data_IF_628560059369
#
_entry.id   IF_628560059369
#
_cell.length_a   1.000
_cell.length_b   1.000
_cell.length_c   1.000
_cell.angle_alpha   90.00
_cell.angle_beta   90.00
_cell.angle_gamma   90.00
#
_symmetry.space_group_name_H-M   'P 1'
#
loop_
_entity.id
_entity.type
_entity.pdbx_description
1 polymer ?
#
# COMPACT_ATOMS: atom_id res chain seq x y z
N UNK A 1 57.65 66.66 -9.24
CA UNK A 1 57.60 67.46 -10.40
C UNK A 1 56.72 67.54 -11.25
N UNK A 2 56.13 68.46 -12.04
CA UNK A 2 55.04 68.36 -12.86
C UNK A 2 53.77 67.30 -12.12
N UNK A 3 52.51 67.83 -12.74
CA UNK A 3 51.06 67.52 -12.30
C UNK A 3 50.61 66.93 -13.60
N UNK A 4 48.97 67.23 -12.87
CA UNK A 4 47.56 67.02 -13.81
C UNK A 4 47.26 65.39 -14.10
N UNK A 5 45.65 65.54 -14.53
CA UNK A 5 44.39 65.45 -13.97
C UNK A 5 44.06 64.83 -15.13
N UNK A 6 42.65 63.98 -14.26
CA UNK A 6 41.64 64.17 -14.95
C UNK A 6 41.14 63.11 -16.19
N UNK A 7 40.44 61.93 -16.24
CA UNK A 7 40.07 60.98 -17.45
C UNK A 7 39.53 61.39 -18.31
N UNK A 8 39.10 60.77 -19.57
CA UNK A 8 38.01 60.68 -20.07
C UNK A 8 38.40 59.31 -21.01
N UNK A 9 37.50 58.46 -21.63
CA UNK A 9 36.05 58.56 -21.37
C UNK A 9 35.81 56.89 -22.75
N UNK A 10 34.77 56.70 -22.95
CA UNK A 10 34.08 55.83 -23.81
C UNK A 10 34.66 55.92 -25.37
N UNK A 11 34.75 54.86 -25.93
CA UNK A 11 34.45 55.02 -27.59
C UNK A 11 34.14 53.13 -28.14
N UNK A 12 33.27 52.80 -28.50
CA UNK A 12 31.94 52.06 -28.56
C UNK A 12 32.26 52.00 -30.66
N UNK A 13 32.11 50.14 -31.30
CA UNK A 13 31.32 50.48 -31.80
C UNK A 13 32.27 50.24 -33.28
N UNK A 14 33.12 49.70 -34.78
CA UNK A 14 32.15 48.75 -35.35
C UNK A 14 32.87 48.37 -36.62
N UNK A 15 32.87 47.31 -37.14
CA UNK A 15 32.30 45.81 -37.33
C UNK A 15 32.64 44.61 -37.64
N UNK A 16 32.03 43.73 -37.88
CA UNK A 16 32.52 42.89 -38.48
C UNK A 16 32.35 41.15 -38.71
N UNK A 17 30.98 41.24 -39.08
CA UNK A 17 30.39 39.50 -39.29
C UNK A 17 30.93 38.88 -40.55
N UNK A 18 31.04 37.53 -40.16
CA UNK A 18 31.04 36.44 -41.38
C UNK A 18 30.73 35.36 -40.73
N UNK A 19 29.52 34.76 -41.84
CA UNK A 19 28.84 34.25 -41.65
C UNK A 19 29.14 32.19 -41.38
N UNK A 20 28.43 32.10 -39.98
CA UNK A 20 28.37 30.76 -39.81
C UNK A 20 27.44 30.43 -38.93
N UNK A 21 26.11 29.58 -39.55
CA UNK A 21 25.16 29.63 -38.62
C UNK A 21 25.20 28.31 -37.19
N UNK A 22 24.88 29.05 -36.15
CA UNK A 22 24.74 27.83 -35.27
C UNK A 22 23.20 29.07 -34.67
N UNK A 23 21.97 28.17 -34.85
CA UNK A 23 20.90 28.28 -34.63
C UNK A 23 20.36 27.50 -33.20
N UNK A 24 21.14 28.75 -31.80
CA UNK A 24 20.30 27.75 -30.58
C UNK A 24 19.23 29.09 -30.35
N UNK A 25 18.45 29.05 -30.61
CA UNK A 25 16.71 29.55 -29.80
C UNK A 25 16.37 28.76 -29.04
N UNK A 26 16.23 28.48 -27.92
CA UNK A 26 15.12 28.20 -26.93
C UNK A 26 15.58 29.05 -25.59
N UNK A 27 13.99 29.67 -25.30
CA UNK A 27 13.70 30.13 -23.87
C UNK A 27 12.53 29.03 -23.23
N UNK A 28 13.41 28.78 -22.09
CA UNK A 28 12.54 27.78 -21.27
C UNK A 28 11.71 28.16 -20.33
N UNK A 29 10.80 28.47 -20.42
CA UNK A 29 9.84 28.63 -18.77
C UNK A 29 10.12 27.97 -18.16
N UNK A 30 10.37 27.88 -16.57
CA UNK A 30 10.24 27.58 -15.78
C UNK A 30 8.44 27.22 -15.36
N UNK A 31 8.15 26.21 -15.67
CA UNK A 31 6.67 25.92 -15.48
C UNK A 31 6.50 25.43 -14.11
N UNK A 32 6.62 26.09 -12.60
CA UNK A 32 6.05 25.17 -11.85
C UNK A 32 4.70 24.46 -11.77
N UNK A 33 5.19 23.21 -12.17
CA UNK A 33 4.42 21.88 -11.98
C UNK A 33 3.42 22.22 -10.86
N UNK A 34 2.71 23.10 -10.07
CA UNK A 34 2.09 22.46 -8.96
C UNK A 34 0.87 20.94 -8.90
N UNK A 35 2.10 20.04 -8.71
CA UNK A 35 1.07 18.78 -8.26
C UNK A 35 -0.22 18.68 -7.56
N UNK A 36 -1.13 19.42 -8.35
CA UNK A 36 -2.77 18.84 -7.90
C UNK A 36 -2.76 17.69 -7.75
N UNK A 37 -2.47 17.08 -6.25
CA UNK A 37 -3.24 15.32 -6.09
C UNK A 37 -4.77 15.41 -6.34
N UNK A 38 -5.23 15.53 -7.36
CA UNK A 38 -6.52 15.24 -7.98
C UNK A 38 -6.97 13.93 -6.51
N UNK A 39 -7.98 14.12 -6.03
CA UNK A 39 -7.98 12.45 -5.48
C UNK A 39 -8.76 11.79 -6.50
N UNK A 40 -8.08 10.85 -7.10
CA UNK A 40 -8.24 10.17 -8.70
C UNK A 40 -9.57 9.66 -7.98
N UNK A 41 -10.46 9.46 -9.15
CA UNK A 41 -12.18 9.57 -9.40
C UNK A 41 -12.21 7.88 -8.42
N UNK A 42 -13.30 7.47 -7.56
CA UNK A 42 -13.34 6.24 -7.00
C UNK A 42 -14.25 5.39 -8.39
N UNK A 43 -13.31 5.09 -9.27
CA UNK A 43 -13.86 4.80 -10.60
C UNK A 43 -13.39 3.18 -10.26
N UNK A 44 -13.95 2.40 -10.19
CA UNK A 44 -13.96 1.05 -10.81
C UNK A 44 -12.87 0.27 -9.86
N UNK A 45 -12.69 0.50 -8.91
CA UNK A 45 -11.48 -0.50 -8.15
C UNK A 45 -11.79 -1.70 -7.95
N UNK A 46 -11.27 -2.87 -9.31
CA UNK A 46 -11.10 -3.96 -9.18
C UNK A 46 -10.83 -4.68 -7.80
N UNK A 47 -11.69 -5.85 -7.19
CA UNK A 47 -11.28 -6.77 -6.55
C UNK A 47 -9.87 -6.97 -5.88
N UNK A 48 -8.69 -7.38 -7.50
CA UNK A 48 -7.68 -7.75 -7.46
C UNK A 48 -6.59 -6.05 -7.04
N UNK A 49 -7.25 -5.22 -7.11
CA UNK A 49 -6.05 -3.75 -7.24
C UNK A 49 -6.55 -3.51 -5.95
N UNK A 50 -7.99 -3.69 -4.98
CA UNK A 50 -7.71 -3.57 -3.64
C UNK A 50 -7.14 -4.63 -2.72
N UNK A 51 -7.03 -6.01 -3.41
CA UNK A 51 -5.87 -6.49 -2.95
C UNK A 51 -4.78 -6.66 -2.46
N UNK A 52 -4.22 -6.07 -3.58
CA UNK A 52 -2.78 -5.64 -3.79
C UNK A 52 -2.59 -4.40 -2.79
N UNK A 53 -3.71 -3.09 -3.21
CA UNK A 53 -3.35 -2.27 -2.03
C UNK A 53 -3.67 -2.87 -0.56
N UNK A 54 -4.34 -3.84 -0.08
CA UNK A 54 -4.42 -4.23 1.35
C UNK A 54 -2.97 -4.80 1.53
N UNK A 55 -2.18 -6.00 0.49
CA UNK A 55 -1.07 -6.53 0.92
C UNK A 55 -0.02 -5.18 0.82
N UNK A 56 0.13 -3.93 0.07
CA UNK A 56 1.33 -3.49 0.05
C UNK A 56 1.15 -2.33 1.06
N UNK A 57 -0.08 -2.27 2.39
CA UNK A 57 -0.44 -1.65 3.40
C UNK A 57 0.04 -2.41 4.29
N UNK A 58 0.10 -3.67 3.84
CA UNK A 58 0.36 -4.50 5.49
C UNK A 58 2.15 -4.95 5.49
N UNK A 59 2.38 -4.84 4.27
CA UNK A 59 4.01 -4.81 3.91
C UNK A 59 4.91 -4.16 4.68
N UNK A 60 4.16 -2.49 4.35
CA UNK A 60 4.90 -1.48 4.95
C UNK A 60 4.32 -1.07 6.20
N UNK A 61 3.47 -1.76 7.00
CA UNK A 61 3.31 -1.52 8.68
C UNK A 61 1.83 -0.47 8.60
N UNK A 62 1.38 0.04 7.18
CA UNK A 62 0.45 0.66 7.59
C UNK A 62 -0.81 -0.19 8.05
N UNK A 63 -1.04 -0.57 8.89
CA UNK A 63 -2.22 -0.73 9.53
C UNK A 63 -3.32 -0.33 9.60
N UNK A 64 -3.35 0.66 10.13
CA UNK A 64 -4.17 1.83 10.17
C UNK A 64 -5.08 1.64 8.44
N UNK A 65 -4.67 1.71 7.51
CA UNK A 65 -5.09 1.92 6.04
C UNK A 65 -5.78 0.46 5.21
N UNK A 66 -4.64 -0.77 6.08
CA UNK A 66 -5.25 -2.06 5.73
C UNK A 66 -6.84 -2.00 6.52
N UNK A 67 -6.52 -1.82 8.04
CA UNK A 67 -7.92 -1.63 8.70
C UNK A 67 -8.94 -0.76 7.82
N UNK A 68 -8.92 -0.04 7.46
CA UNK A 68 -9.87 1.17 6.79
C UNK A 68 -10.54 0.56 5.48
N UNK A 69 -9.88 -0.55 4.77
CA UNK A 69 -10.13 -1.26 3.70
C UNK A 69 -11.34 -2.48 4.13
N UNK A 70 -11.55 -2.48 5.58
CA UNK A 70 -12.79 -3.74 5.81
C UNK A 70 -14.14 -3.41 5.53
N UNK A 71 -13.89 -1.39 6.06
CA UNK A 71 -15.17 -1.19 6.52
C UNK A 71 -14.98 0.29 6.49
N UNK A 72 -14.91 1.13 5.57
CA UNK A 72 -14.51 2.46 5.70
C UNK A 72 -15.34 3.59 6.66
N UNK A 73 -16.48 3.48 6.59
CA UNK A 73 -17.38 4.01 7.35
C UNK A 73 -17.67 3.73 8.61
N UNK A 74 -16.98 2.76 9.27
CA UNK A 74 -16.98 2.31 10.50
C UNK A 74 -15.74 2.21 11.54
N UNK A 75 -15.71 3.76 11.88
CA UNK A 75 -14.27 4.01 12.67
C UNK A 75 -14.06 3.40 13.89
N UNK A 76 -15.15 2.61 14.30
CA UNK A 76 -15.09 1.95 16.02
C UNK A 76 -13.94 0.72 15.42
N UNK A 77 -14.60 -0.07 14.07
CA UNK A 77 -14.06 -1.03 13.92
C UNK A 77 -12.49 -0.73 13.24
N UNK A 78 -12.40 0.18 12.60
CA UNK A 78 -11.00 0.14 12.08
C UNK A 78 -9.64 0.37 13.03
N UNK A 79 -10.13 0.76 14.17
CA UNK A 79 -9.25 0.76 15.59
C UNK A 79 -9.01 -0.37 15.61
N UNK A 80 -10.18 -1.32 16.47
CA UNK A 80 -9.95 -2.92 17.00
C UNK A 80 -9.15 -3.97 15.53
N UNK A 81 -9.49 -3.50 14.39
CA UNK A 81 -9.01 -4.12 12.97
C UNK A 81 -7.68 -3.99 12.86
N UNK A 82 -7.05 -3.02 13.28
CA UNK A 82 -5.58 -2.42 13.10
C UNK A 82 -4.72 -3.11 14.12
N UNK A 83 -5.48 -3.02 15.47
CA UNK A 83 -4.79 -3.95 16.61
C UNK A 83 -4.32 -5.01 16.59
N UNK A 84 -5.61 -5.82 16.03
CA UNK A 84 -5.71 -7.35 15.25
C UNK A 84 -4.67 -7.25 14.47
N UNK A 85 -4.76 -6.81 13.45
CA UNK A 85 -3.30 -6.75 12.49
C UNK A 85 -1.75 -6.34 13.47
N UNK A 86 -1.56 -5.29 14.09
CA UNK A 86 -0.48 -5.29 14.79
C UNK A 86 0.04 -6.47 15.55
N UNK A 87 -1.26 -7.08 16.25
CA UNK A 87 -1.03 -8.34 17.15
C UNK A 87 -0.59 -9.62 16.56
N UNK A 88 -0.79 -10.02 14.85
CA UNK A 88 -0.61 -10.87 14.20
C UNK A 88 1.19 -10.78 13.81
N UNK A 89 1.50 -9.05 13.19
CA UNK A 89 2.47 -9.18 12.73
C UNK A 89 3.45 -9.59 14.11
N UNK A 90 3.13 -8.72 15.37
CA UNK A 90 3.72 -9.00 16.28
C UNK A 90 4.22 -10.52 16.46
N UNK A 91 3.27 -11.23 16.22
CA UNK A 91 3.12 -12.20 16.86
C UNK A 91 3.94 -13.60 15.87
N UNK A 92 3.80 -13.50 14.84
CA UNK A 92 4.41 -14.16 13.32
C UNK A 92 5.32 -13.46 12.38
N UNK A 93 5.34 -12.15 12.72
CA UNK A 93 5.89 -11.32 11.39
C UNK A 93 5.32 -11.53 10.62
N UNK A 94 6.61 -11.79 8.91
CA UNK A 94 6.56 -12.24 7.95
C UNK A 94 5.36 -11.43 6.88
N UNK A 95 5.14 -9.85 7.32
CA UNK A 95 4.01 -9.05 6.22
C UNK A 95 4.44 -8.68 5.24
N UNK A 96 6.13 -8.05 5.47
CA UNK A 96 6.53 -7.72 4.73
C UNK A 96 7.25 -8.87 3.65
N UNK A 97 7.10 -10.01 3.42
CA UNK A 97 7.30 -10.99 2.79
C UNK A 97 6.38 -11.59 1.52
N UNK A 98 5.33 -11.05 2.24
CA UNK A 98 3.81 -11.56 1.38
C UNK A 98 4.03 -11.09 -0.23
N UNK A 99 3.79 -12.54 -0.98
CA UNK A 99 3.64 -12.80 -2.20
C UNK A 99 2.45 -13.49 -2.56
N UNK A 100 1.61 -13.30 -3.59
CA UNK A 100 0.30 -14.29 -4.54
C UNK A 100 0.57 -15.57 -4.14
N UNK A 101 -0.41 -16.73 -4.05
CA UNK A 101 0.03 -18.22 -4.77
C UNK A 101 -1.66 -18.44 -5.53
N UNK A 102 -1.51 -18.85 -6.29
CA UNK A 102 -2.87 -19.85 -6.60
C UNK A 102 -3.41 -20.86 -6.03
N UNK A 103 -2.60 -21.49 -4.69
CA UNK A 103 -3.53 -22.68 -4.10
C UNK A 103 -3.09 -22.84 -2.38
N UNK A 104 -3.63 -23.22 -1.37
CA UNK A 104 -3.55 -23.26 -0.07
C UNK A 104 -3.11 -24.74 0.28
N UNK A 105 -2.29 -25.14 0.91
CA UNK A 105 -2.05 -26.29 1.29
C UNK A 105 -2.81 -26.98 2.36
N UNK A 106 -3.24 -27.87 2.55
CA UNK A 106 -4.29 -28.49 3.95
C UNK A 106 -3.74 -28.24 5.19
N UNK A 107 -5.19 -27.18 5.90
CA UNK A 107 -4.39 -26.68 7.13
C UNK A 107 -5.89 -26.26 7.72
N UNK A 108 -5.19 -25.55 8.85
CA UNK A 108 -6.57 -25.00 9.98
C UNK A 108 -6.31 -23.65 9.48
N UNK A 109 -7.38 -23.01 9.36
CA UNK A 109 -7.44 -21.56 9.24
C UNK A 109 -8.59 -20.71 10.38
N UNK A 110 -7.27 -20.17 11.04
CA UNK A 110 -7.93 -18.52 11.83
C UNK A 110 -8.44 -17.51 10.91
N UNK A 111 -9.77 -16.95 11.05
CA UNK A 111 -10.92 -16.02 10.50
C UNK A 111 -10.29 -15.03 11.47
N UNK A 112 -9.70 -13.65 11.09
CA UNK A 112 -9.54 -12.41 11.70
C UNK A 112 -11.05 -11.99 12.01
N UNK A 113 -11.60 -12.54 12.79
CA UNK A 113 -13.41 -11.59 12.48
C UNK A 113 -13.49 -9.99 12.75
N UNK A 114 -13.40 -9.54 11.70
CA UNK A 114 -13.94 -7.70 11.63
C UNK A 114 -14.97 -7.85 11.77
N UNK A 115 -15.65 -7.30 12.52
CA UNK A 115 -17.14 -6.83 13.14
C UNK A 115 -18.02 -6.98 11.88
N UNK A 116 -19.10 -8.01 11.61
CA UNK A 116 -20.17 -8.10 9.87
C UNK A 116 -20.58 -6.02 10.43
N UNK A 117 -20.43 -4.99 9.42
CA UNK A 117 -21.87 -4.59 9.17
C UNK A 117 -22.86 -5.36 9.56
N UNK A 118 -23.73 -4.40 10.19
CA UNK A 118 -25.08 -5.08 10.91
C UNK A 118 -26.56 -5.37 9.75
N UNK A 119 -26.08 -5.10 9.28
CA UNK A 119 -27.55 -5.17 8.24
C UNK A 119 -27.31 -6.01 6.53
N UNK A 120 -25.87 -6.46 6.45
CA UNK A 120 -25.93 -7.34 4.83
C UNK A 120 -25.49 -8.52 5.85
N UNK A 121 -26.36 -9.78 5.69
CA UNK A 121 -26.45 -11.34 5.70
C UNK A 121 -24.71 -11.80 4.86
N UNK A 122 -23.81 -12.43 4.61
CA UNK A 122 -22.51 -12.83 4.51
C UNK A 122 -22.93 -13.77 3.38
N UNK A 123 -23.99 -14.27 3.57
CA UNK A 123 -24.65 -15.33 2.62
C UNK A 123 -25.31 -14.89 1.43
N UNK A 124 -25.62 -13.42 1.36
CA UNK A 124 -26.56 -13.29 0.16
C UNK A 124 -24.96 -12.27 -0.69
N UNK A 125 -24.25 -12.05 -0.10
CA UNK A 125 -22.44 -10.91 -0.65
C UNK A 125 -22.32 -11.88 -2.00
N UNK A 126 -21.49 -11.58 -3.14
CA UNK A 126 -20.80 -12.24 -3.60
C UNK A 126 -19.14 -11.94 -2.99
N UNK A 127 -18.77 -13.15 -3.14
CA UNK A 127 -17.59 -12.50 -2.84
C UNK A 127 -16.08 -13.10 -4.17
N UNK A 128 -15.02 -12.16 -3.86
CA UNK A 128 -13.53 -13.03 -4.62
C UNK A 128 -12.66 -13.64 -3.44
N UNK A 129 -12.04 -14.68 -3.91
CA UNK A 129 -10.62 -15.02 -2.90
C UNK A 129 -9.46 -14.54 -3.47
N UNK A 130 -8.63 -14.49 -3.11
CA UNK A 130 -7.22 -14.05 -3.05
C UNK A 130 -6.27 -14.68 -2.28
N UNK A 131 -4.97 -15.66 -2.56
CA UNK A 131 -4.78 -16.03 -1.82
C UNK A 131 -3.36 -15.79 -2.05
N UNK A 132 -2.68 -15.56 -0.25
CA UNK A 132 -1.11 -15.60 -0.12
C UNK A 132 -0.31 -16.02 0.77
N UNK A 133 1.19 -16.13 0.43
CA UNK A 133 2.37 -17.04 1.21
C UNK A 133 3.15 -15.77 2.02
N UNK A 134 3.97 -15.97 3.01
CA UNK A 134 4.87 -15.36 3.27
C UNK A 134 5.53 -16.61 4.29
N UNK A 135 7.43 -15.71 5.26
CA UNK A 135 8.17 -16.20 5.79
C UNK A 135 7.77 -15.98 7.17
N UNK A 136 7.46 -16.36 7.98
CA UNK A 136 7.62 -16.17 9.66
C UNK A 136 8.87 -15.90 9.98
N UNK A 137 8.48 -15.12 11.45
CA UNK A 137 10.08 -14.44 12.05
C UNK A 137 10.60 -15.81 12.52
N UNK A 138 10.24 -16.99 12.17
CA UNK A 138 10.93 -18.58 12.75
C UNK A 138 11.58 -19.55 11.78
N UNK A 139 10.90 -18.59 10.59
CA UNK A 139 11.24 -18.95 8.96
C UNK A 139 10.49 -19.93 8.39
N UNK A 140 9.07 -20.08 9.67
CA UNK A 140 7.78 -21.47 8.58
C UNK A 140 6.92 -20.87 7.99
N UNK A 141 6.62 -21.33 6.75
CA UNK A 141 5.65 -20.58 5.90
C UNK A 141 4.27 -20.10 6.30
N UNK A 142 3.58 -18.99 6.40
CA UNK A 142 2.09 -18.81 6.98
C UNK A 142 1.26 -18.34 5.82
N UNK A 143 0.47 -18.99 5.75
CA UNK A 143 -0.56 -18.33 4.36
C UNK A 143 -1.57 -17.88 4.93
N UNK A 144 -2.37 -17.16 3.58
CA UNK A 144 -3.17 -16.10 3.96
C UNK A 144 -4.41 -16.22 2.81
N UNK A 145 -5.81 -16.00 3.32
CA UNK A 145 -6.60 -15.89 2.48
C UNK A 145 -7.64 -14.60 2.94
N UNK A 146 -7.77 -13.61 1.42
CA UNK A 146 -8.57 -12.40 1.60
C UNK A 146 -9.55 -12.98 0.56
N UNK A 147 -10.92 -12.33 1.18
CA UNK A 147 -12.24 -12.38 0.64
C UNK A 147 -12.33 -10.90 0.55
N UNK A 148 -12.72 -10.43 -0.98
CA UNK A 148 -13.47 -9.14 -1.21
C UNK A 148 -14.45 -9.26 -1.69
N UNK A 149 -15.52 -8.33 -1.82
CA UNK A 149 -16.80 -8.05 -2.12
C UNK A 149 -16.54 -8.03 -3.43
N UNK A 150 -17.64 -8.76 -3.92
CA UNK A 150 -17.89 -8.96 -5.86
C UNK A 150 -18.66 -7.63 -6.67
N UNK A 151 -20.15 -7.18 -5.30
CA UNK A 151 -21.10 -6.54 -5.88
C UNK A 151 -20.86 -5.13 -5.37
N UNK A 152 -20.11 -4.87 -4.39
CA UNK A 152 -19.61 -3.43 -3.79
C UNK A 152 -18.84 -2.75 -4.51
N UNK A 153 -19.31 -1.85 -4.93
CA UNK A 153 -18.25 -0.67 -5.87
C UNK A 153 -18.24 0.43 -4.79
N UNK A 154 -16.34 0.90 -4.49
CA UNK A 154 -15.50 0.10 -4.97
C UNK A 154 -15.56 -1.18 -3.72
N UNK A 155 -14.86 -2.11 -4.22
CA UNK A 155 -14.67 -3.75 -3.18
C UNK A 155 -14.20 -3.40 -2.03
N UNK A 156 -14.52 -4.11 -1.42
CA UNK A 156 -14.04 -3.93 0.53
C UNK A 156 -13.26 -5.81 1.09
N UNK A 157 -12.57 -5.21 1.63
CA UNK A 157 -12.47 -6.53 2.39
C UNK A 157 -12.86 -6.91 3.36
N UNK A 158 -13.88 -8.18 3.17
CA UNK A 158 -14.61 -8.53 3.95
C UNK A 158 -14.26 -9.69 5.24
N UNK A 159 -13.30 -10.62 4.75
CA UNK A 159 -12.59 -11.13 5.63
C UNK A 159 -10.88 -11.58 5.52
N UNK A 160 -10.44 -11.22 6.54
CA UNK A 160 -8.75 -11.81 6.33
C UNK A 160 -8.50 -13.15 7.17
N UNK A 161 -8.26 -14.17 6.45
CA UNK A 161 -7.64 -14.87 7.17
C UNK A 161 -6.45 -15.61 7.51
N UNK A 162 -6.27 -16.37 8.28
CA UNK A 162 -4.33 -17.12 8.63
C UNK A 162 -4.88 -18.52 8.15
N UNK A 163 -3.67 -19.09 7.76
CA UNK A 163 -3.90 -20.58 6.97
C UNK A 163 -2.37 -21.14 7.59
N UNK A 164 -2.48 -22.17 8.27
CA UNK A 164 -1.62 -23.30 8.64
C UNK A 164 -1.60 -24.74 8.75
N UNK A 165 -0.28 -25.04 7.91
CA UNK A 165 -0.71 -26.48 7.31
C UNK A 165 -0.54 -27.28 7.99
N UNK A 166 -1.01 -28.04 7.75
CA UNK A 166 -1.54 -29.46 9.45
C UNK A 166 0.14 -30.08 9.15
N UNK A 167 1.24 -29.76 9.00
CA UNK A 167 2.34 -30.66 8.87
C UNK A 167 3.08 -30.83 10.41
N UNK A 168 2.99 -30.24 11.43
CA UNK A 168 3.46 -30.81 12.25
C UNK A 168 2.90 -29.73 13.59
N UNK A 169 3.07 -30.19 15.05
CA UNK A 169 2.39 -29.80 16.19
C UNK A 169 2.51 -28.42 16.68
N UNK A 170 3.88 -27.57 15.90
CA UNK A 170 4.30 -26.24 16.03
C UNK A 170 3.36 -25.30 15.51
N UNK A 171 2.84 -25.65 13.97
CA UNK A 171 1.55 -25.23 13.38
C UNK A 171 0.34 -24.66 13.97
N UNK A 172 -0.26 -25.63 14.57
CA UNK A 172 -1.10 -25.99 15.54
C UNK A 172 -0.83 -25.40 16.76
N UNK A 173 0.25 -25.63 17.64
CA UNK A 173 0.27 -24.15 18.69
C UNK A 173 0.96 -23.06 18.74
N UNK A 174 1.16 -22.71 17.73
CA UNK A 174 1.12 -21.09 16.63
C UNK A 174 -0.32 -20.54 16.41
N UNK A 175 -1.01 -21.75 15.89
CA UNK A 175 -2.41 -21.39 15.59
C UNK A 175 -3.54 -20.66 16.75
N UNK A 176 -3.08 -21.79 17.82
CA UNK A 176 -3.42 -21.78 19.05
C UNK A 176 -3.09 -20.55 19.73
N UNK A 177 -1.95 -20.18 19.99
CA UNK A 177 -1.36 -19.00 20.46
C UNK A 177 -1.76 -17.66 20.06
N UNK A 178 -2.14 -17.57 18.71
CA UNK A 178 -2.38 -16.49 17.77
C UNK A 178 -4.35 -16.05 18.01
N UNK A 179 -4.99 -17.36 18.43
CA UNK A 179 -5.95 -16.85 19.06
C UNK A 179 -6.26 -16.55 20.13
N UNK A 180 -5.08 -16.70 21.15
CA UNK A 180 -5.02 -16.13 22.81
C UNK A 180 -4.27 -14.83 22.48
N UNK A 181 -3.69 -14.34 21.76
CA UNK A 181 -3.37 -13.08 21.85
C UNK A 181 -4.14 -12.16 20.70
N UNK A 182 -4.54 -12.06 19.90
CA UNK A 182 -6.03 -11.59 19.03
C UNK A 182 -7.21 -11.22 19.81
N UNK A 183 -7.83 -12.05 20.92
CA UNK A 183 -8.87 -12.11 22.16
C UNK A 183 -8.18 -10.96 23.03
N UNK A 184 -6.95 -11.06 22.98
CA UNK A 184 -6.38 -10.02 24.61
C UNK A 184 -7.07 -8.89 24.22
#
# INVERSE_FOLDING_TARGET
MYPAIKYPACFSMNTGVSHMKFNIVSLGALVVCTLIVSPAAYGDVSPAVVADKFVDALQHQRFKDAAAMFAPEATQNIRTTERALKRVDASLGGFSTIHPIATLPDGKSIKLEVPRQKNIPFKVQKFVQVRYASTASDGQPVFYELNLSADNMPSQVLSFRLHFPVSDAQSTKRANQLVTVINR
#
